data_IF_022389411075
#
_entry.id   IF_022389411075
#
_cell.length_a   1.000
_cell.length_b   1.000
_cell.length_c   1.000
_cell.angle_alpha   90.00
_cell.angle_beta   90.00
_cell.angle_gamma   90.00
#
_symmetry.space_group_name_H-M   'P 1'
#
loop_
_entity.id
_entity.type
_entity.pdbx_description
1 polymer ?
#
# COMPACT_ATOMS: atom_id res chain seq x y z
N UNK A 1 8.46 50.01 -10.39
CA UNK A 1 8.99 48.62 -9.72
C UNK A 1 10.13 49.01 -10.49
N UNK A 2 11.33 49.09 -9.92
CA UNK A 2 12.89 49.03 -9.99
C UNK A 2 13.03 47.74 -10.27
N UNK A 3 14.69 47.65 -11.06
CA UNK A 3 14.82 46.17 -11.80
C UNK A 3 14.94 45.48 -10.20
N UNK A 4 15.86 45.93 -9.51
CA UNK A 4 15.80 44.92 -8.04
C UNK A 4 14.73 43.87 -7.35
N UNK A 5 13.75 45.56 -7.42
CA UNK A 5 12.49 44.88 -6.81
C UNK A 5 11.81 43.51 -8.02
N UNK A 6 12.22 43.85 -9.15
CA UNK A 6 11.66 42.52 -10.28
C UNK A 6 13.00 41.07 -9.56
N UNK A 7 13.92 41.30 -9.53
CA UNK A 7 14.69 40.19 -9.45
C UNK A 7 14.56 39.95 -7.93
N UNK A 8 14.23 40.73 -6.37
CA UNK A 8 13.83 39.99 -5.61
C UNK A 8 12.51 39.28 -5.77
N UNK A 9 11.65 39.67 -6.24
CA UNK A 9 10.33 38.79 -6.51
C UNK A 9 10.55 37.16 -7.42
N UNK A 10 11.19 37.58 -7.85
CA UNK A 10 11.61 36.63 -8.98
C UNK A 10 12.15 35.70 -8.20
N UNK A 11 13.50 35.62 -7.23
CA UNK A 11 14.00 34.91 -6.15
C UNK A 11 12.84 34.47 -4.83
N UNK A 12 12.06 35.64 -4.64
CA UNK A 12 10.84 34.65 -3.87
C UNK A 12 10.22 34.07 -4.31
N UNK A 13 9.64 33.72 -5.75
CA UNK A 13 9.18 32.91 -6.46
C UNK A 13 10.08 31.45 -6.94
N UNK A 14 11.19 31.30 -7.33
CA UNK A 14 11.94 30.50 -7.16
C UNK A 14 11.99 29.71 -6.05
N UNK A 15 12.35 30.33 -4.83
CA UNK A 15 12.32 29.47 -3.67
C UNK A 15 11.24 29.01 -3.37
N UNK A 16 10.07 29.49 -3.41
CA UNK A 16 8.60 29.17 -3.03
C UNK A 16 8.27 27.77 -4.07
N UNK A 17 8.54 27.89 -5.12
CA UNK A 17 8.86 26.85 -6.19
C UNK A 17 9.64 26.01 -5.67
N UNK A 18 10.98 25.74 -5.16
CA UNK A 18 11.97 24.78 -4.61
C UNK A 18 11.48 24.20 -3.55
N UNK A 19 10.69 24.97 -2.27
CA UNK A 19 9.83 24.37 -1.01
C UNK A 19 8.89 23.80 -1.46
N UNK A 20 7.62 23.80 -2.72
CA UNK A 20 6.44 23.24 -3.04
C UNK A 20 6.88 21.83 -3.70
N UNK A 21 8.42 21.74 -4.69
CA UNK A 21 8.68 20.48 -5.26
C UNK A 21 9.54 19.66 -4.00
N UNK A 22 10.32 20.15 -3.01
CA UNK A 22 10.69 19.24 -2.20
C UNK A 22 9.36 18.46 -0.84
N UNK A 23 8.09 19.31 -0.91
CA UNK A 23 6.97 18.90 -0.21
C UNK A 23 6.29 17.81 -1.32
N UNK A 24 6.68 17.91 -2.28
CA UNK A 24 6.01 17.07 -3.28
C UNK A 24 6.33 15.73 -3.15
N UNK A 25 8.20 15.73 -3.62
CA UNK A 25 8.82 14.63 -3.22
C UNK A 25 8.70 14.11 -2.51
N UNK A 26 8.70 14.29 -0.94
CA UNK A 26 8.34 13.82 0.20
C UNK A 26 7.09 13.45 0.51
N UNK A 27 5.92 13.83 -0.19
CA UNK A 27 4.77 13.27 -0.27
C UNK A 27 5.11 12.04 -1.54
N UNK A 28 5.42 11.59 -2.46
CA UNK A 28 5.85 11.00 -3.19
C UNK A 28 6.31 9.54 -2.55
N UNK A 29 7.42 9.94 -1.71
CA UNK A 29 8.38 9.22 -1.05
C UNK A 29 7.47 8.20 -0.17
N UNK A 30 6.79 8.74 1.09
CA UNK A 30 6.28 8.87 1.81
C UNK A 30 5.07 7.22 1.36
N UNK A 31 4.37 8.01 -0.02
CA UNK A 31 2.86 6.94 -1.05
C UNK A 31 3.82 5.56 -1.43
N UNK A 32 4.96 5.62 -2.06
CA UNK A 32 5.97 4.94 -2.72
C UNK A 32 6.58 3.63 -1.11
N UNK A 33 6.97 4.46 0.13
CA UNK A 33 7.43 3.57 1.12
C UNK A 33 5.95 2.62 1.85
N UNK A 34 4.66 3.67 2.15
CA UNK A 34 3.81 2.71 2.45
C UNK A 34 3.38 1.60 1.43
N UNK A 35 3.59 1.60 0.12
CA UNK A 35 3.10 1.60 -0.85
C UNK A 35 4.11 -0.30 -0.86
N UNK A 36 5.61 -0.11 -0.81
CA UNK A 36 6.41 -1.01 -0.59
C UNK A 36 6.55 -1.79 0.64
N UNK A 37 5.70 -1.61 1.96
CA UNK A 37 5.21 -1.94 3.16
C UNK A 37 4.00 -2.67 2.77
N UNK A 38 2.86 -2.29 2.33
CA UNK A 38 1.84 -3.14 1.95
C UNK A 38 2.06 -4.54 1.25
N UNK A 39 3.05 -4.15 0.40
CA UNK A 39 2.78 -5.57 -0.73
C UNK A 39 4.01 -6.22 0.34
N UNK A 40 4.82 -6.30 1.00
CA UNK A 40 5.77 -6.87 1.92
C UNK A 40 5.01 -7.40 2.96
N UNK A 41 3.88 -6.74 3.91
CA UNK A 41 2.74 -7.22 4.52
C UNK A 41 1.79 -8.02 3.89
N UNK A 42 1.19 -8.10 2.66
CA UNK A 42 1.05 -8.61 1.77
C UNK A 42 1.63 -10.58 1.48
N UNK A 43 3.02 -10.06 0.96
CA UNK A 43 3.53 -11.63 0.61
C UNK A 43 3.31 -12.27 2.23
N UNK A 44 4.03 -11.82 3.07
CA UNK A 44 4.33 -12.24 4.10
C UNK A 44 2.80 -12.86 4.55
N UNK A 45 1.86 -12.28 4.77
CA UNK A 45 0.21 -12.66 4.66
C UNK A 45 -0.22 -13.79 3.71
N UNK A 46 0.05 -13.92 2.51
CA UNK A 46 0.18 -14.88 2.00
C UNK A 46 0.76 -16.34 2.20
N UNK A 47 2.01 -16.21 2.63
CA UNK A 47 2.93 -17.21 2.74
C UNK A 47 2.25 -18.21 3.95
N UNK A 48 2.02 -17.10 5.08
CA UNK A 48 1.32 -17.29 6.60
C UNK A 48 -0.03 -17.97 6.33
N UNK A 49 -0.39 -17.33 5.12
CA UNK A 49 -2.05 -18.26 4.62
C UNK A 49 -1.97 -19.57 4.25
N UNK A 50 -0.89 -19.94 3.91
CA UNK A 50 -0.50 -21.52 3.16
C UNK A 50 0.28 -22.43 4.21
N UNK A 51 0.46 -21.89 5.37
CA UNK A 51 1.10 -22.87 6.67
C UNK A 51 0.15 -23.90 7.09
N UNK A 52 0.92 -25.05 7.38
CA UNK A 52 0.35 -26.46 7.94
C UNK A 52 -0.65 -25.44 9.61
N UNK A 53 0.52 -25.06 10.23
CA UNK A 53 0.27 -24.58 11.04
C UNK A 53 -0.85 -23.63 11.82
N UNK A 54 -2.21 -24.36 12.77
CA UNK A 54 -3.05 -23.49 12.16
C UNK A 54 -3.07 -21.88 13.09
N UNK A 55 -2.13 -21.88 13.87
CA UNK A 55 -2.41 -19.98 14.33
C UNK A 55 -1.79 -18.99 13.05
N UNK A 56 -0.62 -19.56 12.64
CA UNK A 56 -0.01 -18.85 11.40
C UNK A 56 -0.82 -18.88 10.12
N UNK A 57 -1.37 -19.69 9.92
CA UNK A 57 -2.30 -19.96 8.97
C UNK A 57 -3.44 -18.83 8.98
N UNK A 58 -3.80 -18.81 10.60
CA UNK A 58 -5.46 -17.77 10.58
C UNK A 58 -4.77 -16.80 10.87
N UNK A 59 -3.27 -16.04 11.40
CA UNK A 59 -3.21 -14.77 11.27
C UNK A 59 -3.15 -14.45 9.72
N UNK A 60 -2.53 -15.32 8.74
CA UNK A 60 -1.88 -15.27 7.77
C UNK A 60 -3.11 -14.71 7.12
N UNK A 61 -4.67 -15.50 7.50
CA UNK A 61 -5.83 -14.91 6.61
C UNK A 61 -6.13 -14.02 7.86
N UNK A 62 -6.61 -13.38 8.17
CA UNK A 62 -6.40 -12.15 8.76
C UNK A 62 -5.72 -11.12 8.45
N UNK A 63 -4.84 -11.15 7.87
CA UNK A 63 -4.03 -10.24 7.85
C UNK A 63 -4.59 -10.03 5.79
N UNK A 64 -4.39 -11.01 5.62
CA UNK A 64 -5.16 -10.58 3.72
C UNK A 64 -6.63 -9.79 3.68
N UNK A 65 -7.22 -10.28 4.74
CA UNK A 65 -8.40 -9.59 4.79
C UNK A 65 -8.27 -8.23 4.90
N UNK A 66 -7.94 -7.51 6.15
CA UNK A 66 -7.41 -6.14 6.43
C UNK A 66 -6.68 -5.67 5.38
N UNK A 67 -5.57 -6.19 4.94
CA UNK A 67 -4.69 -5.77 3.60
C UNK A 67 -5.82 -5.58 2.61
N UNK A 68 -6.65 -6.29 2.41
CA UNK A 68 -7.52 -6.19 1.14
C UNK A 68 -8.94 -5.32 0.96
N UNK A 69 -9.04 -5.05 2.04
CA UNK A 69 -9.56 -3.44 2.37
C UNK A 69 -8.96 -1.81 2.79
N UNK A 70 -7.64 -2.37 2.77
CA UNK A 70 -6.53 -0.90 2.73
C UNK A 70 -6.84 0.19 1.59
N UNK A 71 -6.92 1.61 1.70
CA UNK A 71 -6.69 2.08 0.66
C UNK A 71 -5.66 1.89 -0.28
N UNK A 72 -4.69 1.70 0.38
CA UNK A 72 -3.30 1.60 -0.42
C UNK A 72 -3.24 0.09 -1.49
N UNK A 73 -4.85 -0.38 -1.79
CA UNK A 73 -4.65 -1.53 -2.86
C UNK A 73 -5.15 -0.47 -4.13
N UNK A 74 -4.20 -1.27 -5.32
CA UNK A 74 -4.60 -0.99 -6.78
C UNK A 74 -5.66 -1.93 -7.23
N UNK A 75 -6.34 -1.09 -8.06
CA UNK A 75 -7.18 -1.57 -8.94
C UNK A 75 -7.11 -3.13 -9.38
N UNK A 76 -5.73 -3.01 -9.99
CA UNK A 76 -5.04 -4.80 -10.37
C UNK A 76 -4.79 -5.82 -9.69
N UNK A 77 -4.85 -4.99 -8.00
CA UNK A 77 -4.35 -6.54 -6.96
C UNK A 77 -5.80 -6.50 -6.78
N UNK A 78 -6.92 -6.04 -6.60
CA UNK A 78 -8.24 -6.48 -6.00
C UNK A 78 -8.36 -7.59 -6.89
N UNK A 79 -8.64 -8.24 -8.08
CA UNK A 79 -8.85 -9.56 -8.35
C UNK A 79 -8.52 -10.80 -7.50
N UNK A 80 -6.92 -10.51 -7.44
CA UNK A 80 -6.34 -11.34 -6.65
C UNK A 80 -5.95 -12.00 -5.37
N UNK A 81 -6.64 -10.68 -4.52
CA UNK A 81 -7.29 -10.49 -3.17
C UNK A 81 -8.62 -11.86 -2.90
N UNK A 82 -9.42 -11.32 -3.98
CA UNK A 82 -10.70 -11.76 -4.21
C UNK A 82 -10.38 -13.69 -4.91
N UNK A 83 -9.47 -13.75 -5.50
CA UNK A 83 -9.37 -15.04 -5.90
C UNK A 83 -8.58 -16.00 -4.54
N UNK A 84 -8.26 -15.27 -3.66
CA UNK A 84 -7.29 -15.99 -2.51
C UNK A 84 -8.73 -16.16 -1.48
N UNK A 85 -9.22 -14.91 -1.56
CA UNK A 85 -10.33 -15.33 -0.10
C UNK A 85 -11.26 -16.19 -1.12
N UNK A 86 -11.69 -16.42 -1.89
CA UNK A 86 -12.18 -17.34 -2.71
C UNK A 86 -11.89 -18.90 -2.54
N UNK A 87 -10.39 -19.42 -2.47
CA UNK A 87 -10.24 -20.58 -2.43
C UNK A 87 -10.27 -20.95 -0.81
N UNK A 88 -10.00 -20.23 0.24
CA UNK A 88 -10.35 -19.84 1.55
C UNK A 88 -11.88 -20.89 2.19
N UNK A 89 -12.88 -20.18 1.26
CA UNK A 89 -13.81 -20.83 1.22
C UNK A 89 -14.33 -22.14 0.99
N UNK A 90 -13.60 -21.82 -0.46
CA UNK A 90 -13.78 -23.81 -1.25
C UNK A 90 -12.85 -24.67 -0.17
N UNK A 91 -11.57 -24.47 0.53
CA UNK A 91 -11.12 -25.09 1.01
C UNK A 91 -11.92 -25.74 2.81
N UNK A 92 -12.44 -24.26 3.31
CA UNK A 92 -13.20 -24.67 4.35
C UNK A 92 -14.33 -25.49 4.04
N UNK A 93 -15.36 -25.22 3.40
CA UNK A 93 -16.22 -26.41 2.70
C UNK A 93 -16.00 -27.92 2.78
N UNK A 94 -14.67 -28.23 2.07
CA UNK A 94 -14.22 -29.25 1.90
C UNK A 94 -13.91 -29.84 3.35
N UNK A 95 -13.40 -29.46 4.28
CA UNK A 95 -13.46 -30.26 5.82
C UNK A 95 -14.46 -30.26 6.42
N UNK A 96 -15.76 -29.29 6.04
CA UNK A 96 -16.81 -29.37 6.75
C UNK A 96 -17.54 -30.73 6.31
N UNK A 97 -17.40 -31.60 5.06
CA UNK A 97 -18.29 -32.33 4.21
C UNK A 97 -17.63 -33.77 4.28
N UNK A 98 -16.99 -33.92 5.74
CA UNK A 98 -15.81 -35.24 6.05
C UNK A 98 -16.27 -35.45 7.81
#
# INVERSE_FOLDING_TARGET
MTADERIRLVQVIVAALAILGALLAVGQKLRSDNRAEWYRRYAQATEWSLREEFEAKAIGWLNLTELGDSALITHTEVPLVRALALDRVKRRKRTSST
#
